data_IF_971680766126
#
_entry.id   IF_971680766126
#
_cell.length_a   1.000
_cell.length_b   1.000
_cell.length_c   1.000
_cell.angle_alpha   90.00
_cell.angle_beta   90.00
_cell.angle_gamma   90.00
#
_symmetry.space_group_name_H-M   'P 1'
#
loop_
_entity.id
_entity.type
_entity.pdbx_description
1 polymer ?
#
# COMPACT_ATOMS: atom_id res chain seq x y z
N UNK A 1 -8.38 -9.53 8.14
CA UNK A 1 -7.67 -8.31 8.49
C UNK A 1 -6.49 -8.70 7.52
N UNK A 2 -6.37 -7.85 5.94
CA UNK A 2 -5.06 -8.20 5.14
C UNK A 2 -3.62 -7.90 5.56
N UNK A 3 -3.30 -9.09 5.41
CA UNK A 3 -1.91 -8.94 5.54
C UNK A 3 -0.84 -8.00 4.97
N UNK A 4 0.29 -7.85 5.25
CA UNK A 4 0.88 -6.82 4.49
C UNK A 4 1.35 -7.49 3.40
N UNK A 5 1.38 -8.50 3.17
CA UNK A 5 1.71 -9.29 1.52
C UNK A 5 0.60 -9.26 0.84
N UNK A 6 -0.90 -9.56 1.15
CA UNK A 6 -1.65 -8.72 0.24
C UNK A 6 -1.38 -7.50 -0.47
N UNK A 7 -1.20 -6.22 0.46
CA UNK A 7 -1.13 -4.93 0.06
C UNK A 7 0.54 -5.21 -1.15
N UNK A 8 1.15 -6.11 -0.87
CA UNK A 8 2.32 -6.14 -1.91
C UNK A 8 1.95 -6.50 -3.26
N UNK A 9 1.22 -7.55 -3.24
CA UNK A 9 0.60 -8.91 -4.25
C UNK A 9 -0.36 -7.57 -5.11
N UNK A 10 -0.84 -6.48 -4.59
CA UNK A 10 -2.25 -5.52 -5.28
C UNK A 10 -0.99 -4.18 -5.69
N UNK A 11 -0.02 -3.99 -5.25
CA UNK A 11 1.18 -3.03 -5.63
C UNK A 11 1.61 -3.49 -6.72
N UNK A 12 2.13 -4.96 -6.81
CA UNK A 12 3.00 -5.46 -7.74
C UNK A 12 1.87 -5.95 -8.65
N UNK A 13 0.69 -6.12 -8.65
CA UNK A 13 -0.76 -6.63 -10.21
C UNK A 13 -0.88 -5.45 -10.71
N UNK A 14 -0.74 -3.93 -9.89
CA UNK A 14 -1.04 -2.28 -10.31
C UNK A 14 0.00 -1.79 -11.21
N UNK A 15 1.34 -2.08 -10.76
CA UNK A 15 2.68 -1.43 -11.35
C UNK A 15 3.13 -2.00 -12.46
N UNK A 16 2.74 -3.60 -12.48
CA UNK A 16 3.41 -4.59 -14.10
C UNK A 16 1.84 -4.68 -14.87
N UNK A 17 0.73 -4.25 -14.68
CA UNK A 17 -0.50 -4.22 -15.32
C UNK A 17 -0.02 -3.05 -16.59
N UNK A 18 0.36 -4.14 -17.76
CA UNK A 18 0.38 -3.15 -19.26
C UNK A 18 -1.36 -3.03 -19.68
N UNK A 19 -2.48 -3.24 -19.10
CA UNK A 19 -4.02 -3.01 -19.29
C UNK A 19 -4.34 -1.66 -18.52
N UNK A 20 -3.35 -1.41 -17.55
CA UNK A 20 -3.46 -0.45 -16.96
C UNK A 20 -3.60 1.15 -17.34
N UNK A 21 -3.73 2.17 -18.16
CA UNK A 21 -3.47 3.74 -17.93
C UNK A 21 -2.70 4.06 -16.49
N UNK A 22 -1.99 4.97 -16.76
CA UNK A 22 -0.85 5.28 -16.38
C UNK A 22 -1.78 6.31 -15.05
N UNK A 23 -2.70 7.03 -15.19
CA UNK A 23 -4.04 7.62 -14.44
C UNK A 23 -4.78 6.46 -13.19
N UNK A 24 -5.35 5.37 -14.23
CA UNK A 24 -6.09 4.58 -13.45
C UNK A 24 -4.66 3.60 -12.77
N UNK A 25 -3.33 3.40 -12.72
CA UNK A 25 -2.50 3.09 -11.53
C UNK A 25 -2.73 4.07 -10.65
N UNK A 26 -2.44 5.17 -11.00
CA UNK A 26 -2.39 6.16 -9.80
C UNK A 26 -3.15 6.42 -9.02
N UNK A 27 -4.78 5.83 -9.63
CA UNK A 27 -6.04 6.35 -8.43
C UNK A 27 -5.82 4.73 -7.36
N UNK A 28 -5.39 3.63 -8.18
CA UNK A 28 -5.51 2.20 -7.43
C UNK A 28 -4.22 2.38 -6.42
N UNK A 29 -3.53 3.00 -6.82
CA UNK A 29 -2.36 3.35 -5.86
C UNK A 29 -2.59 4.35 -4.31
N UNK A 30 -3.42 4.77 -4.72
CA UNK A 30 -3.99 6.75 -3.90
C UNK A 30 -4.90 5.53 -2.97
N UNK A 31 -5.93 4.92 -3.65
CA UNK A 31 -6.64 3.82 -2.63
C UNK A 31 -5.59 2.86 -1.96
N UNK A 32 -5.11 2.06 -2.94
CA UNK A 32 -4.33 1.17 -1.80
C UNK A 32 -2.80 2.09 -0.45
N UNK A 33 -2.90 2.76 -0.99
CA UNK A 33 -2.38 3.79 0.40
C UNK A 33 -3.10 3.98 1.30
N UNK A 34 -4.67 4.63 1.02
CA UNK A 34 -5.48 4.74 2.10
C UNK A 34 -6.02 3.65 2.86
N UNK A 35 -6.31 2.81 2.54
CA UNK A 35 -6.19 1.25 3.05
C UNK A 35 -5.28 0.95 3.98
N UNK A 36 -3.63 1.27 3.45
CA UNK A 36 -2.66 0.72 4.17
C UNK A 36 -2.98 1.95 5.41
N UNK A 37 -2.99 2.82 5.18
CA UNK A 37 -3.24 4.01 6.53
C UNK A 37 -4.19 3.49 7.10
N UNK A 38 -5.08 3.46 6.91
CA UNK A 38 -6.51 2.97 7.42
C UNK A 38 -6.00 1.58 8.47
N UNK A 39 -6.09 0.50 7.78
CA UNK A 39 -5.24 -0.83 9.06
C UNK A 39 -4.13 -0.54 9.60
N UNK A 40 -3.30 -0.02 9.19
CA UNK A 40 -1.79 -0.30 10.08
C UNK A 40 -2.05 1.25 11.01
N UNK A 41 -1.86 2.36 10.48
CA UNK A 41 -1.44 3.80 10.99
C UNK A 41 -3.01 4.29 11.70
N UNK A 42 -4.35 4.27 11.43
CA UNK A 42 -5.20 4.95 11.93
C UNK A 42 -5.91 3.85 13.15
N UNK A 43 -5.49 2.63 13.20
CA UNK A 43 -5.91 1.47 14.03
C UNK A 43 -5.38 1.56 15.42
N UNK A 44 -6.06 2.39 16.91
CA UNK A 44 -5.73 2.25 18.24
C UNK A 44 -5.17 1.07 18.91
N UNK A 45 -5.37 -0.51 18.50
CA UNK A 45 -4.58 -1.51 18.50
C UNK A 45 -3.38 -1.80 18.63
N UNK A 46 -2.53 -1.37 19.79
CA UNK A 46 -1.32 -1.77 19.70
C UNK A 46 -1.10 -2.84 20.16
N UNK A 47 -1.19 -3.86 19.46
CA UNK A 47 -0.47 -5.43 19.37
C UNK A 47 1.07 -5.55 18.74
N UNK A 48 1.81 -6.18 19.32
CA UNK A 48 3.25 -6.47 18.87
C UNK A 48 3.36 -6.72 17.49
N UNK A 49 2.14 -8.00 17.06
CA UNK A 49 1.80 -8.45 16.16
C UNK A 49 2.09 -7.44 14.93
N UNK A 50 1.32 -5.93 15.30
CA UNK A 50 0.57 -5.24 14.51
C UNK A 50 2.19 -3.88 14.60
N UNK A 51 2.89 -4.30 15.22
CA UNK A 51 4.21 -3.31 15.49
C UNK A 51 5.41 -3.48 14.12
N UNK A 52 5.18 -4.88 13.95
CA UNK A 52 6.20 -5.17 13.03
C UNK A 52 5.40 -4.88 11.53
N UNK A 53 4.25 -5.53 11.67
CA UNK A 53 3.76 -5.33 9.82
C UNK A 53 3.45 -3.71 9.78
N UNK A 54 3.10 -2.61 11.07
CA UNK A 54 3.69 -1.32 10.55
C UNK A 54 4.75 -0.72 10.03
N UNK A 55 6.11 -1.66 10.07
CA UNK A 55 7.34 -1.42 9.75
C UNK A 55 7.57 -1.48 8.27
N UNK A 56 6.72 -2.93 8.21
CA UNK A 56 6.62 -3.48 6.51
C UNK A 56 5.91 -2.47 5.94
N UNK A 57 4.82 -1.93 6.42
CA UNK A 57 3.64 -1.34 5.83
C UNK A 57 3.89 0.42 5.59
N UNK A 58 4.84 0.73 6.44
CA UNK A 58 5.89 2.20 5.96
C UNK A 58 6.51 2.05 4.46
N UNK A 59 7.56 0.81 5.00
CA UNK A 59 8.15 0.75 3.83
C UNK A 59 7.70 0.54 2.52
N UNK A 60 6.34 -0.01 2.13
CA UNK A 60 5.40 -0.22 1.52
C UNK A 60 4.99 0.76 0.62
N UNK A 61 4.46 1.83 2.11
CA UNK A 61 3.45 3.60 1.61
C UNK A 61 4.57 4.42 1.44
N UNK A 62 5.99 4.29 1.39
CA UNK A 62 7.21 4.94 0.77
C UNK A 62 7.51 4.78 -0.04
N UNK A 63 6.99 3.32 -0.73
CA UNK A 63 7.19 2.92 -2.31
C UNK A 63 6.44 3.18 -3.16
N UNK A 64 5.07 3.13 -2.70
CA UNK A 64 3.65 3.30 -3.89
C UNK A 64 3.85 4.61 -3.87
N UNK A 65 4.20 5.40 -2.82
CA UNK A 65 4.48 7.05 -2.73
C UNK A 65 5.23 7.89 -3.54
N UNK A 66 6.71 7.12 -3.67
CA UNK A 66 7.65 7.46 -4.64
C UNK A 66 6.88 6.81 -6.31
N UNK A 67 6.42 5.97 -6.54
CA UNK A 67 5.42 5.74 -7.74
C UNK A 67 4.77 6.22 -8.22
N UNK A 68 4.32 7.38 -7.12
CA UNK A 68 2.80 8.60 -7.74
C UNK A 68 3.57 9.42 -8.08
N UNK A 69 4.63 9.57 -7.68
CA UNK A 69 5.50 11.29 -7.99
C UNK A 69 5.99 11.15 -9.33
N UNK A 70 6.49 9.83 -10.07
CA UNK A 70 7.26 9.81 -11.44
C UNK A 70 5.99 9.76 -12.21
N UNK A 71 4.61 10.13 -12.42
CA UNK A 71 3.54 10.21 -13.41
C UNK A 71 3.15 11.04 -13.96
#
# INVERSE_FOLDING_TARGET
MPTIEDFRSNYNSIILSEKLSPNKKNILLENLLNEIDYIYFDTYEKERSILEQQEEAKELYKNIKATLIDS
#
